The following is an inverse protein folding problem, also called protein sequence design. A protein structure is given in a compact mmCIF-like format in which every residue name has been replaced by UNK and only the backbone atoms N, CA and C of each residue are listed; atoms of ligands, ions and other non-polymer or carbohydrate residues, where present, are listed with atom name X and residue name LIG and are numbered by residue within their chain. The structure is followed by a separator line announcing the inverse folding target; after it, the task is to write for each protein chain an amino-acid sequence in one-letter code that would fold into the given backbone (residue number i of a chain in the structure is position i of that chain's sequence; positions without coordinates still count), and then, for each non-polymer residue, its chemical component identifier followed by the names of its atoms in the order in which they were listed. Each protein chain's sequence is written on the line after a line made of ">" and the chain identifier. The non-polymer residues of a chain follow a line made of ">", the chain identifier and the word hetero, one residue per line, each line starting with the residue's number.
data_IF_501415697300
#
_entry.id   IF_501415697300
#
_cell.length_a   1.000
_cell.length_b   1.000
_cell.length_c   1.000
_cell.angle_alpha   90.00
_cell.angle_beta   90.00
_cell.angle_gamma   90.00
#
_symmetry.space_group_name_H-M   'P 1'
#
loop_
_entity.id
_entity.type
_entity.pdbx_description
1 polymer ?
#
# COMPACT_ATOMS: atom_id res chain seq x y z
N UNK A 1 7.58 9.91 4.78
CA UNK A 1 7.56 9.37 3.74
C UNK A 1 7.29 10.07 2.54
N UNK A 2 7.72 10.22 1.46
CA UNK A 2 7.53 10.94 -0.17
C UNK A 2 6.40 10.17 -0.72
N UNK A 3 5.71 11.06 -1.23
CA UNK A 3 5.32 10.58 -2.63
C UNK A 3 6.04 9.62 -3.42
N UNK A 4 5.78 8.71 -3.59
CA UNK A 4 6.31 7.59 -4.80
C UNK A 4 6.29 8.31 -6.14
N UNK A 5 7.22 8.55 -6.83
CA UNK A 5 7.45 8.59 -8.19
C UNK A 5 6.88 8.56 -8.91
N UNK A 6 6.75 9.03 -9.76
CA UNK A 6 5.71 8.23 -11.33
C UNK A 6 6.40 7.03 -11.58
N UNK A 7 8.03 7.13 -11.70
CA UNK A 7 8.46 5.60 -11.93
C UNK A 7 8.63 4.75 -10.75
N UNK A 8 8.45 5.16 -9.82
CA UNK A 8 8.28 4.08 -8.66
C UNK A 8 6.86 3.65 -8.70
N UNK A 9 5.69 4.25 -8.94
CA UNK A 9 4.57 3.68 -8.83
C UNK A 9 4.23 2.85 -10.24
N UNK A 10 5.10 3.12 -11.43
CA UNK A 10 5.06 2.01 -12.79
C UNK A 10 5.67 0.72 -12.16
N UNK A 11 6.46 0.88 -11.60
CA UNK A 11 7.51 -0.17 -11.54
C UNK A 11 6.83 -0.96 -10.12
N UNK A 12 6.01 -0.30 -9.10
CA UNK A 12 5.07 -1.31 -8.58
C UNK A 12 3.79 -2.08 -9.71
N UNK A 13 3.49 -1.02 -10.49
CA UNK A 13 2.01 -1.51 -11.09
C UNK A 13 2.68 -2.80 -12.12
N UNK A 14 3.82 -2.86 -12.63
CA UNK A 14 4.36 -3.88 -13.35
C UNK A 14 4.93 -5.43 -12.21
N UNK A 15 4.91 -4.83 -10.82
CA UNK A 15 5.45 -6.00 -10.12
C UNK A 15 4.04 -6.48 -9.79
N UNK A 16 3.15 -5.46 -9.60
CA UNK A 16 1.84 -6.10 -9.12
C UNK A 16 1.38 -7.16 -9.82
N UNK A 17 1.52 -6.70 -11.11
CA UNK A 17 0.71 -7.53 -12.63
C UNK A 17 1.44 -8.77 -12.40
N UNK A 18 3.14 -8.51 -12.04
CA UNK A 18 3.77 -10.06 -12.48
C UNK A 18 3.36 -11.42 -11.23
N UNK A 19 3.31 -10.42 -9.95
CA UNK A 19 2.85 -11.21 -8.89
C UNK A 19 1.22 -11.97 -8.86
N UNK A 20 0.29 -10.84 -9.72
CA UNK A 20 -0.83 -11.65 -9.53
C UNK A 20 -1.15 -12.31 -10.95
N UNK A 21 -0.20 -12.21 -11.82
CA UNK A 21 -0.28 -13.82 -12.75
C UNK A 21 0.90 -14.76 -12.48
N UNK A 22 1.54 -14.76 -11.39
CA UNK A 22 2.15 -15.86 -10.79
C UNK A 22 1.13 -16.60 -10.21
N UNK A 23 0.20 -16.16 -9.50
CA UNK A 23 -1.04 -16.71 -8.51
C UNK A 23 -2.03 -16.99 -8.90
N UNK A 24 -2.18 -16.66 -10.53
CA UNK A 24 -3.41 -16.69 -11.51
C UNK A 24 -4.70 -16.32 -10.57
N UNK A 25 -4.44 -15.04 -10.20
CA UNK A 25 -5.16 -14.37 -10.20
C UNK A 25 -5.88 -13.89 -11.43
N UNK A 26 -7.21 -13.68 -11.46
CA UNK A 26 -7.96 -12.77 -12.43
C UNK A 26 -8.55 -11.51 -11.80
N UNK A 27 -7.75 -10.50 -12.71
CA UNK A 27 -8.11 -9.26 -12.84
C UNK A 27 -9.30 -8.88 -13.58
N UNK A 28 -10.45 -8.42 -13.22
CA UNK A 28 -11.14 -7.72 -14.26
C UNK A 28 -11.17 -6.24 -14.45
N UNK A 29 -9.87 -5.65 -14.81
CA UNK A 29 -9.11 -4.61 -14.74
C UNK A 29 -8.39 -4.62 -16.41
N UNK A 30 -8.42 -3.65 -17.19
CA UNK A 30 -7.82 -3.27 -18.03
C UNK A 30 -6.22 -2.59 -17.05
N UNK A 31 -5.19 -2.61 -18.09
CA UNK A 31 -4.07 -2.17 -17.87
C UNK A 31 -3.95 -0.73 -17.43
N UNK A 32 -4.55 0.36 -18.28
CA UNK A 32 -4.54 1.64 -17.63
C UNK A 32 -5.25 1.94 -16.09
N UNK A 33 -6.56 1.33 -16.04
CA UNK A 33 -7.47 0.88 -14.87
C UNK A 33 -6.35 0.51 -13.77
N UNK A 34 -5.53 -0.25 -14.06
CA UNK A 34 -5.29 -0.69 -12.78
C UNK A 34 -3.62 0.35 -12.63
N UNK A 35 -3.54 0.49 -13.30
CA UNK A 35 -2.08 1.78 -13.24
C UNK A 35 -2.82 3.08 -12.32
N UNK A 36 -3.94 3.25 -12.58
CA UNK A 36 -5.01 4.48 -11.85
C UNK A 36 -5.28 3.73 -10.88
N UNK A 37 -5.41 2.80 -10.55
CA UNK A 37 -5.97 2.42 -8.89
C UNK A 37 -5.05 2.30 -8.53
N UNK A 38 -3.30 2.05 -8.67
CA UNK A 38 -2.15 2.52 -7.84
C UNK A 38 -1.76 4.05 -7.53
N UNK A 39 -2.14 4.78 -8.54
CA UNK A 39 -2.28 6.21 -7.72
C UNK A 39 -2.62 6.83 -6.99
N UNK A 40 -4.13 6.49 -7.20
CA UNK A 40 -5.00 6.25 -6.37
C UNK A 40 -4.81 5.69 -5.33
N UNK A 41 -4.11 4.96 -5.13
CA UNK A 41 -3.79 4.36 -3.54
C UNK A 41 -2.68 4.95 -3.04
N UNK A 42 -1.68 5.09 -3.64
CA UNK A 42 -0.52 6.24 -3.09
C UNK A 42 -1.18 7.49 -2.39
N UNK A 43 -1.59 8.16 -3.51
CA UNK A 43 -2.20 9.45 -3.00
C UNK A 43 -3.35 9.22 -2.11
N UNK A 44 -4.19 8.28 -2.03
CA UNK A 44 -4.68 8.20 -0.20
C UNK A 44 -3.83 7.86 1.00
N UNK A 45 -2.87 7.44 0.65
CA UNK A 45 -1.89 6.81 1.61
C UNK A 45 -1.52 8.23 2.08
N UNK A 46 -0.74 8.89 0.91
CA UNK A 46 -0.34 10.50 1.59
C UNK A 46 -1.18 11.23 2.04
N UNK A 47 -2.52 11.34 1.79
CA UNK A 47 -3.47 12.14 2.50
C UNK A 47 -3.85 11.51 3.74
N UNK A 48 -4.05 10.09 4.20
CA UNK A 48 -3.98 9.76 5.21
C UNK A 48 -3.31 9.01 6.27
N UNK A 49 -2.29 9.48 5.84
CA UNK A 49 -0.78 8.61 7.16
C UNK A 49 -0.96 9.80 8.36
N UNK A 50 -1.59 10.97 8.43
CA UNK A 50 -1.07 11.63 9.46
C UNK A 50 -2.80 10.85 10.36
N UNK A 51 -3.77 10.92 9.41
CA UNK A 51 -4.95 10.14 10.33
C UNK A 51 -4.62 8.57 10.96
N UNK A 52 -3.92 7.73 10.19
CA UNK A 52 -3.56 6.67 10.46
C UNK A 52 -2.65 7.09 11.90
N UNK A 53 -1.58 7.36 11.57
CA UNK A 53 -0.55 8.13 13.13
C UNK A 53 -1.59 8.57 13.96
N UNK A 54 -2.51 9.34 13.75
CA UNK A 54 -2.83 9.96 15.15
C UNK A 54 -4.04 8.72 15.70
N UNK A 55 -4.46 7.75 15.20
CA UNK A 55 -5.36 6.88 15.35
C UNK A 55 -4.52 5.50 16.40
N UNK A 56 -3.38 5.82 16.08
CA UNK A 56 -2.34 4.75 17.22
C UNK A 56 -2.09 4.87 18.64
N UNK A 57 -2.08 4.26 19.67
CA UNK A 57 -2.01 4.52 20.79
C UNK A 57 -0.83 5.45 21.25
N UNK A 58 -0.49 6.06 21.57
CA UNK A 58 0.72 7.34 22.18
C UNK A 58 1.71 7.09 22.24
N UNK A 59 2.06 5.48 23.06
CA UNK A 59 3.09 5.12 23.06
C UNK A 59 3.45 4.50 21.53
N UNK A 60 3.21 3.63 20.83
CA UNK A 60 3.11 3.66 19.68
C UNK A 60 3.34 4.79 18.57
N UNK A 61 2.57 5.85 19.01
CA UNK A 61 3.11 7.08 17.91
C UNK A 61 4.49 7.73 18.35
N UNK A 62 4.89 7.69 20.12
CA UNK A 62 6.51 8.05 20.13
C UNK A 62 7.43 7.13 19.71
N UNK A 63 6.82 5.72 19.79
CA UNK A 63 8.01 5.33 19.89
C UNK A 63 8.71 3.98 18.74
N UNK A 64 7.38 4.20 17.74
CA UNK A 64 7.75 3.57 16.90
C UNK A 64 8.33 4.80 15.28
N UNK A 65 9.56 4.38 14.62
CA UNK A 65 9.36 4.74 13.85
C UNK A 65 8.52 5.12 11.96
N UNK A 66 8.29 5.69 11.14
CA UNK A 66 7.41 5.73 10.39
C UNK A 66 7.01 4.21 9.23
N UNK A 67 8.91 3.87 9.09
CA UNK A 67 8.76 2.71 8.86
C UNK A 67 8.50 1.20 9.64
N UNK A 68 8.25 1.34 10.62
CA UNK A 68 7.76 0.46 11.85
C UNK A 68 6.41 0.30 11.59
N UNK A 69 5.32 1.80 11.76
CA UNK A 69 4.29 2.15 11.30
C UNK A 69 3.60 0.78 9.81
N UNK A 70 4.12 1.82 8.93
CA UNK A 70 3.91 1.13 7.81
C UNK A 70 3.88 -0.74 7.70
N UNK A 71 5.06 -1.07 8.79
CA UNK A 71 5.31 -2.70 8.52
C UNK A 71 3.89 -3.11 9.31
N UNK A 72 3.20 -2.20 10.46
CA UNK A 72 2.13 -2.77 11.02
C UNK A 72 1.00 -2.85 10.45
N UNK A 73 0.93 -1.64 10.22
CA UNK A 73 -0.19 -1.36 8.80
C UNK A 73 -0.27 -2.66 7.84
N UNK A 74 0.77 -2.51 7.08
CA UNK A 74 0.68 -3.77 5.93
C UNK A 74 0.21 -5.58 6.71
N UNK A 75 0.67 -5.64 8.17
CA UNK A 75 0.67 -6.86 8.62
C UNK A 75 -0.65 -6.69 9.17
N UNK A 76 -1.34 -5.88 9.52
CA UNK A 76 -2.88 -5.72 10.26
C UNK A 76 -3.70 -5.80 8.73
N UNK A 77 -3.56 -4.95 7.65
CA UNK A 77 -4.55 -5.82 6.54
C UNK A 77 -4.24 -6.81 5.87
N UNK A 78 -2.63 -7.53 5.78
CA UNK A 78 -2.81 -8.93 5.35
C UNK A 78 -3.65 -9.92 6.42
N UNK A 79 -3.44 -9.45 7.64
CA UNK A 79 -4.42 -10.53 8.63
C UNK A 79 -5.81 -10.28 8.14
N UNK A 80 -5.97 -8.97 8.25
CA UNK A 80 -7.95 -8.76 8.55
C UNK A 80 -8.82 -9.32 6.92
N UNK A 81 -7.46 -9.22 5.55
CA UNK A 81 -8.15 -9.63 4.35
C UNK A 81 -7.51 -10.78 4.09
N UNK A 82 -7.33 -11.42 4.69
CA UNK A 82 -6.60 -12.81 4.71
C UNK A 82 -5.72 -12.74 3.40
N UNK A 83 -4.77 -12.03 3.24
CA UNK A 83 -3.92 -11.92 2.07
C UNK A 83 -2.48 -12.26 2.52
N UNK A 84 -1.89 -13.16 1.49
CA UNK A 84 -0.45 -13.70 1.96
C UNK A 84 0.21 -12.49 0.15
N UNK A 85 1.23 -11.94 1.10
CA UNK A 85 2.24 -11.06 -0.21
C UNK A 85 3.47 -11.20 -0.55
#
# INVERSE_FOLDING_TARGET
>A
MAVLTEQDRYDLWAEYMRFSSNIREEIGLTKPELRAAVDATDDWIEANKADYNSSLPAAAQAALTAKQKARLFMAVAQKKFDVEV
#
